data_IF_357323429200
#
_entry.id   IF_357323429200
#
_cell.length_a   1.000
_cell.length_b   1.000
_cell.length_c   1.000
_cell.angle_alpha   90.00
_cell.angle_beta   90.00
_cell.angle_gamma   90.00
#
_symmetry.space_group_name_H-M   'P 1'
#
loop_
_entity.id
_entity.type
_entity.pdbx_description
1 polymer ?
#
# COMPACT_ATOMS: atom_id res chain seq x y z
N UNK A 1 15.58 4.88 58.87
CA UNK A 1 16.33 4.60 58.04
C UNK A 1 16.18 3.84 56.41
N UNK A 2 16.59 4.81 55.55
CA UNK A 2 16.75 4.29 53.86
C UNK A 2 15.24 3.84 53.52
N UNK A 3 14.28 3.87 52.49
CA UNK A 3 14.27 4.08 51.07
C UNK A 3 14.71 3.46 49.98
N UNK A 4 14.13 3.65 49.11
CA UNK A 4 14.75 2.54 47.83
C UNK A 4 13.72 1.77 47.63
N UNK A 5 12.64 1.52 46.59
CA UNK A 5 13.01 1.75 45.12
C UNK A 5 13.74 0.80 44.09
N UNK A 6 13.21 -0.31 43.12
CA UNK A 6 13.92 -0.22 41.60
C UNK A 6 14.23 -1.02 41.49
N UNK A 7 13.93 -1.68 39.97
CA UNK A 7 14.67 -2.45 39.07
C UNK A 7 14.75 -3.84 38.87
N UNK A 8 14.61 -4.58 37.78
CA UNK A 8 14.39 -4.35 36.19
C UNK A 8 14.27 -5.97 35.99
N UNK A 9 13.82 -6.12 34.57
CA UNK A 9 14.47 -6.70 33.61
C UNK A 9 15.60 -7.72 33.74
N UNK A 10 15.71 -8.90 33.86
CA UNK A 10 16.16 -9.89 32.13
C UNK A 10 15.89 -10.88 32.59
N UNK A 11 15.02 -12.02 31.58
CA UNK A 11 16.34 -12.78 30.34
C UNK A 11 15.32 -13.37 29.03
N UNK A 12 16.40 -13.17 28.34
CA UNK A 12 15.52 -13.73 26.90
C UNK A 12 15.99 -15.33 26.82
N UNK A 13 15.33 -16.06 25.91
CA UNK A 13 15.59 -16.92 24.68
C UNK A 13 14.69 -18.05 24.58
N UNK A 14 13.90 -18.27 23.32
CA UNK A 14 14.51 -18.97 22.41
C UNK A 14 14.23 -18.67 20.87
N UNK A 15 15.09 -18.50 20.11
CA UNK A 15 15.39 -18.78 18.68
C UNK A 15 14.73 -20.30 18.28
N UNK A 16 14.00 -20.41 16.87
CA UNK A 16 14.02 -21.62 16.53
C UNK A 16 14.15 -21.29 15.07
N UNK A 17 14.85 -21.05 14.13
CA UNK A 17 14.95 -21.19 13.04
C UNK A 17 14.24 -22.54 12.34
N UNK A 18 13.16 -22.07 10.98
CA UNK A 18 12.72 -22.65 10.49
C UNK A 18 12.72 -22.41 9.12
N UNK A 19 13.85 -22.78 8.27
CA UNK A 19 13.67 -22.71 6.92
C UNK A 19 12.71 -23.50 5.77
N UNK A 20 12.05 -23.14 5.38
CA UNK A 20 12.12 -23.86 4.44
C UNK A 20 11.13 -22.91 2.91
N UNK A 21 12.44 -23.09 1.92
CA UNK A 21 12.21 -22.97 0.63
C UNK A 21 10.72 -23.55 -0.25
N UNK A 22 10.21 -22.64 -0.41
CA UNK A 22 9.26 -23.18 -1.63
C UNK A 22 8.90 -21.80 -2.63
N UNK A 23 9.63 -22.58 -3.97
CA UNK A 23 9.76 -21.87 -5.54
C UNK A 23 8.16 -21.53 -5.42
N UNK A 24 8.09 -19.69 -5.78
CA UNK A 24 6.47 -19.70 -6.96
C UNK A 24 6.26 -18.26 -6.76
N UNK A 25 6.69 -17.71 -7.59
CA UNK A 25 6.49 -16.21 -8.62
C UNK A 25 6.13 -15.46 -7.41
N UNK A 26 6.50 -14.95 -6.83
CA UNK A 26 6.05 -13.29 -5.63
C UNK A 26 7.13 -12.64 -6.50
N UNK A 27 6.35 -11.46 -6.82
CA UNK A 27 7.55 -10.37 -6.75
C UNK A 27 8.29 -10.03 -5.50
N UNK A 28 9.37 -9.09 -5.46
CA UNK A 28 9.96 -8.85 -4.24
C UNK A 28 9.12 -8.58 -3.07
N UNK A 29 8.53 -9.23 -2.17
CA UNK A 29 8.45 -9.08 -0.91
C UNK A 29 8.52 -8.18 -0.25
N UNK A 30 7.82 -6.64 -0.02
CA UNK A 30 8.60 -6.15 0.88
C UNK A 30 9.32 -6.25 2.25
N UNK A 31 10.70 -6.76 2.04
CA UNK A 31 11.59 -7.24 3.25
C UNK A 31 11.64 -6.09 4.20
N UNK A 32 10.72 -6.14 5.04
CA UNK A 32 10.84 -5.29 6.21
C UNK A 32 11.05 -6.35 7.17
N UNK A 33 12.30 -5.78 8.22
CA UNK A 33 12.53 -6.49 9.27
C UNK A 33 11.92 -7.16 10.51
N UNK A 34 12.00 -7.64 10.96
CA UNK A 34 11.32 -8.87 11.56
C UNK A 34 11.13 -8.07 12.97
N UNK A 35 11.78 -6.98 13.37
CA UNK A 35 11.43 -6.72 14.27
C UNK A 35 10.28 -4.99 14.16
N UNK A 36 9.83 -5.09 13.19
CA UNK A 36 8.45 -4.11 12.61
C UNK A 36 7.10 -5.17 12.05
N UNK A 37 7.46 -6.21 13.10
CA UNK A 37 6.14 -7.18 12.94
C UNK A 37 4.85 -7.43 13.56
N UNK A 38 4.01 -7.04 14.47
CA UNK A 38 3.38 -6.52 14.99
C UNK A 38 2.05 -7.81 15.29
N UNK A 39 1.66 -8.39 14.89
CA UNK A 39 1.02 -9.79 14.83
C UNK A 39 1.49 -10.87 14.34
N UNK A 40 0.98 -12.05 14.59
CA UNK A 40 1.28 -13.20 13.37
C UNK A 40 0.80 -13.17 12.68
N UNK A 41 1.36 -13.28 10.39
CA UNK A 41 0.41 -13.26 9.90
C UNK A 41 -0.35 -14.40 9.64
N UNK A 42 -2.06 -14.49 9.63
CA UNK A 42 -2.87 -15.31 9.12
C UNK A 42 -4.26 -15.70 9.77
N UNK A 43 -4.45 -14.91 11.17
CA UNK A 43 -5.82 -15.51 11.97
C UNK A 43 -7.05 -14.63 11.66
N UNK A 44 -7.00 -13.49 11.27
CA UNK A 44 -8.31 -12.58 10.61
C UNK A 44 -8.31 -12.02 9.36
N UNK A 45 -9.23 -11.75 8.99
CA UNK A 45 -9.35 -11.01 7.46
C UNK A 45 -9.74 -9.65 8.13
N UNK A 46 -8.65 -8.89 7.64
CA UNK A 46 -8.76 -7.19 7.40
C UNK A 46 -10.47 -6.93 7.30
N UNK A 47 -10.68 -5.96 8.04
CA UNK A 47 -12.23 -5.37 7.43
C UNK A 47 -12.05 -4.02 7.76
N UNK A 48 -12.94 -3.05 6.90
CA UNK A 48 -12.94 -1.61 6.75
C UNK A 48 -12.84 -0.90 8.27
N UNK A 49 -13.59 -1.50 9.03
CA UNK A 49 -13.33 -0.87 10.25
C UNK A 49 -11.98 -0.63 11.40
N UNK A 50 -11.25 -2.26 11.15
CA UNK A 50 -9.52 -1.97 11.10
C UNK A 50 -8.83 -0.99 10.46
N UNK A 51 -9.29 -0.43 9.36
CA UNK A 51 -8.44 0.85 8.85
C UNK A 51 -8.87 1.75 8.95
N UNK A 52 -10.07 2.19 9.18
CA UNK A 52 -10.70 3.57 10.31
C UNK A 52 -10.03 3.85 11.14
N UNK A 53 -10.06 2.38 12.06
CA UNK A 53 -9.47 2.48 13.35
C UNK A 53 -7.78 3.03 13.04
N UNK A 54 -7.55 2.67 12.78
CA UNK A 54 -5.72 2.78 12.05
C UNK A 54 -5.57 4.24 12.15
N UNK A 55 -6.42 4.75 11.02
CA UNK A 55 -6.34 5.73 9.90
C UNK A 55 -6.68 7.43 11.58
N UNK A 56 -7.52 6.70 12.10
CA UNK A 56 -8.42 7.67 12.87
C UNK A 56 -7.49 7.88 14.23
N UNK A 57 -6.64 6.79 14.68
CA UNK A 57 -5.68 6.36 15.53
C UNK A 57 -4.13 7.69 15.77
N UNK A 58 -3.83 7.65 14.21
CA UNK A 58 -2.83 7.81 13.28
C UNK A 58 -2.99 9.41 13.09
N UNK A 59 -4.41 9.65 12.35
CA UNK A 59 -4.85 11.33 12.42
C UNK A 59 -4.98 11.96 13.92
N UNK A 60 -5.36 11.40 14.89
CA UNK A 60 -5.26 12.49 16.15
C UNK A 60 -4.16 12.53 16.98
N UNK A 61 -2.96 11.10 16.19
CA UNK A 61 -1.60 11.95 16.89
C UNK A 61 -1.31 12.87 15.66
N UNK A 62 -1.54 13.58 15.13
CA UNK A 62 -1.08 13.97 13.86
C UNK A 62 -0.21 13.77 12.95
N UNK A 63 -0.59 12.20 12.58
CA UNK A 63 0.41 11.97 11.69
C UNK A 63 -0.49 11.53 10.14
N UNK A 64 -0.45 12.25 8.90
CA UNK A 64 -0.87 11.47 7.87
C UNK A 64 -0.69 10.08 7.37
N UNK A 65 -0.98 9.35 7.03
CA UNK A 65 -0.66 7.80 6.57
C UNK A 65 -1.75 7.61 5.76
N UNK A 66 -1.10 7.00 4.67
CA UNK A 66 -2.27 6.18 3.61
C UNK A 66 -1.49 4.83 3.20
N UNK A 67 -2.38 3.90 3.25
CA UNK A 67 -2.65 2.43 2.56
C UNK A 67 -1.83 2.02 1.45
N UNK A 68 -0.86 1.64 1.67
CA UNK A 68 0.24 1.09 0.24
C UNK A 68 -0.10 -0.37 -0.37
N UNK A 69 1.03 -0.62 -1.28
CA UNK A 69 1.24 -1.84 -2.00
C UNK A 69 -0.49 -2.55 -2.37
N UNK A 70 -0.47 -3.97 -1.97
CA UNK A 70 -1.70 -4.22 -2.85
C UNK A 70 -2.35 -3.96 -2.42
N UNK A 71 -2.97 -3.38 -1.48
CA UNK A 71 -4.20 -2.41 -1.18
C UNK A 71 -4.43 -0.99 -1.46
N UNK A 72 -3.05 -0.45 -2.47
CA UNK A 72 -3.39 0.99 -3.33
C UNK A 72 -3.61 0.02 -4.42
N UNK A 73 -3.07 -0.63 -4.50
CA UNK A 73 -3.43 -1.50 -6.09
C UNK A 73 -4.63 -2.06 -6.39
N UNK A 74 -5.13 -2.56 -4.99
CA UNK A 74 -6.75 -2.92 -5.01
C UNK A 74 -7.82 -1.47 -5.31
N UNK A 75 -7.55 -0.34 -4.77
CA UNK A 75 -8.16 0.69 -4.78
C UNK A 75 -8.25 1.07 -5.98
N UNK A 76 -6.94 1.01 -6.70
CA UNK A 76 -7.13 1.17 -8.32
C UNK A 76 -7.22 -0.08 -9.18
N UNK A 77 -8.22 -0.94 -8.32
CA UNK A 77 -8.85 -1.88 -9.22
C UNK A 77 -7.62 -2.80 -9.72
N UNK A 78 -6.76 -3.43 -9.23
CA UNK A 78 -5.75 -4.41 -9.29
C UNK A 78 -6.39 -5.45 -8.83
N UNK A 79 -6.45 -6.45 -9.12
CA UNK A 79 -7.45 -7.33 -8.36
C UNK A 79 -6.04 -8.39 -7.71
N UNK A 80 -5.37 -7.96 -6.73
CA UNK A 80 -4.61 -9.08 -5.81
C UNK A 80 -4.98 -9.24 -4.42
N UNK A 81 -4.53 -10.61 -3.88
CA UNK A 81 -5.26 -10.82 -2.13
C UNK A 81 -4.38 -10.33 -1.60
N UNK A 82 -4.18 -9.34 -0.72
CA UNK A 82 -3.23 -9.03 0.49
C UNK A 82 -3.99 -9.42 1.68
N UNK A 83 -3.39 -9.97 2.78
CA UNK A 83 -4.15 -10.04 4.27
C UNK A 83 -3.21 -9.03 5.14
N UNK A 84 -1.99 -8.74 4.45
CA UNK A 84 -0.81 -7.65 5.13
C UNK A 84 -1.24 -6.00 4.95
N UNK A 85 -1.65 -5.51 6.31
CA UNK A 85 -1.59 -4.25 6.13
C UNK A 85 0.04 -3.63 5.97
N UNK A 86 -0.33 -2.26 5.17
CA UNK A 86 0.96 -1.43 4.68
C UNK A 86 0.36 -0.24 4.90
N UNK A 87 1.06 0.46 6.03
CA UNK A 87 0.49 1.95 6.11
C UNK A 87 2.12 2.54 5.86
N UNK A 88 1.81 3.54 4.82
CA UNK A 88 2.72 4.51 4.67
C UNK A 88 2.70 6.02 5.57
N UNK A 89 3.45 6.26 6.62
CA UNK A 89 3.70 7.49 6.89
C UNK A 89 4.93 8.31 7.04
N UNK A 90 5.39 9.83 7.12
CA UNK A 90 6.14 10.34 7.21
C UNK A 90 7.28 9.78 7.95
N UNK A 91 8.16 9.60 7.30
CA UNK A 91 9.62 9.32 7.74
C UNK A 91 9.98 9.89 9.45
N UNK A 92 9.45 11.29 9.47
CA UNK A 92 10.11 11.93 10.38
C UNK A 92 8.63 11.62 11.74
N UNK A 93 7.44 11.27 11.58
CA UNK A 93 6.54 10.68 12.22
C UNK A 93 6.51 9.33 12.37
N UNK A 94 7.44 8.44 11.92
CA UNK A 94 7.72 7.28 12.52
C UNK A 94 7.79 6.84 13.75
N UNK A 95 7.86 7.16 14.78
CA UNK A 95 7.97 6.90 16.11
C UNK A 95 6.81 7.74 16.89
N UNK A 96 5.82 8.71 16.31
CA UNK A 96 5.39 9.05 16.93
C UNK A 96 3.95 8.03 16.12
N UNK A 97 3.92 7.79 14.98
CA UNK A 97 2.79 6.63 14.64
C UNK A 97 2.93 5.52 15.43
N UNK A 98 3.92 4.66 15.56
CA UNK A 98 4.36 3.36 16.35
C UNK A 98 3.95 3.94 17.58
N UNK A 99 4.40 4.72 18.80
CA UNK A 99 3.53 5.24 19.55
C UNK A 99 2.40 5.32 19.77
N UNK A 100 1.76 5.55 18.50
CA UNK A 100 0.02 5.69 19.20
C UNK A 100 -0.86 4.70 18.60
N UNK A 101 -0.07 3.92 17.73
CA UNK A 101 -0.96 2.69 17.79
C UNK A 101 -0.75 2.01 18.69
N UNK A 102 0.70 1.66 19.16
CA UNK A 102 1.17 0.89 20.40
C UNK A 102 0.22 0.91 21.81
N UNK A 103 -0.17 2.29 21.83
CA UNK A 103 -0.81 2.89 23.10
C UNK A 103 -2.46 2.47 23.03
N UNK A 104 -2.95 1.93 21.73
CA UNK A 104 -4.51 1.61 21.49
C UNK A 104 -3.64 0.25 20.78
N UNK A 105 -3.15 -0.75 20.95
CA UNK A 105 -3.41 -2.15 21.12
C UNK A 105 -4.19 -2.87 21.68
N UNK A 106 -4.49 -2.27 23.01
CA UNK A 106 -5.92 -2.78 23.51
C UNK A 106 -7.26 -2.94 23.36
N UNK A 107 -7.45 -1.74 22.19
CA UNK A 107 -8.44 -1.09 21.62
C UNK A 107 -8.82 -1.91 20.32
N UNK A 108 -8.18 -2.66 20.28
CA UNK A 108 -8.79 -3.59 18.89
C UNK A 108 -8.19 -3.77 17.45
N UNK A 109 -6.90 -3.31 17.73
CA UNK A 109 -5.96 -3.19 16.10
C UNK A 109 -5.44 -4.51 16.13
N UNK A 110 -6.37 -5.67 16.28
CA UNK A 110 -5.92 -6.86 16.55
C UNK A 110 -5.61 -6.97 14.50
N UNK A 111 -5.63 -6.30 13.76
CA UNK A 111 -4.88 -6.36 12.18
C UNK A 111 -3.32 -6.36 12.79
N UNK A 112 -2.99 -7.33 11.31
CA UNK A 112 -1.30 -7.61 11.43
C UNK A 112 -1.31 -5.95 10.26
N UNK A 113 -0.28 -4.96 10.92
CA UNK A 113 0.16 -4.24 9.90
C UNK A 113 1.58 -3.70 10.32
N UNK A 114 1.91 -3.29 9.28
CA UNK A 114 3.51 -2.57 9.34
C UNK A 114 3.92 -1.03 8.54
N UNK A 115 4.09 -0.14 9.41
CA UNK A 115 4.74 1.00 9.29
C UNK A 115 5.37 1.45 7.90
N UNK A 116 5.34 1.64 7.37
CA UNK A 116 6.54 2.27 6.38
C UNK A 116 6.97 3.25 6.43
N UNK A 117 7.88 3.94 6.25
CA UNK A 117 8.59 5.57 6.18
C UNK A 117 8.59 5.46 5.00
N UNK A 118 7.66 7.03 4.43
CA UNK A 118 7.61 7.90 3.57
C UNK A 118 8.79 7.32 1.97
N UNK A 119 9.99 7.63 2.52
CA UNK A 119 11.29 7.68 2.20
C UNK A 119 11.91 5.70 1.57
N UNK A 120 11.45 5.00 2.27
CA UNK A 120 11.36 4.08 1.83
C UNK A 120 10.90 3.29 0.49
N UNK A 121 9.26 4.18 0.65
CA UNK A 121 8.84 3.96 -0.61
C UNK A 121 9.41 4.99 -1.67
N UNK A 122 10.28 6.05 -1.45
CA UNK A 122 10.81 7.03 -2.51
C UNK A 122 8.96 7.32 -3.08
N UNK A 123 8.33 7.77 -1.63
CA UNK A 123 6.78 8.75 -1.85
C UNK A 123 6.84 9.58 -0.81
N UNK A 124 6.12 10.85 -0.73
CA UNK A 124 6.01 11.93 -0.19
C UNK A 124 4.77 11.43 0.80
N UNK A 125 4.39 11.15 1.91
CA UNK A 125 3.08 10.79 2.87
C UNK A 125 2.61 12.02 3.48
N UNK A 126 1.87 12.94 2.34
CA UNK A 126 1.70 14.20 2.68
C UNK A 126 -0.04 14.55 2.30
N UNK A 127 -0.78 15.44 2.95
CA UNK A 127 -2.05 15.42 2.12
C UNK A 127 -2.36 15.46 0.98
N UNK A 128 -1.37 16.49 0.26
CA UNK A 128 -2.02 17.06 -1.04
C UNK A 128 -1.14 15.51 -2.31
N UNK A 129 -0.81 14.40 -1.46
CA UNK A 129 -0.47 13.12 -1.88
C UNK A 129 -1.33 11.80 -1.90
N UNK A 130 -2.22 12.26 -1.38
CA UNK A 130 -3.78 11.36 -0.31
C UNK A 130 -5.18 11.34 -0.65
N UNK A 131 -5.65 10.53 -1.09
CA UNK A 131 -6.85 10.77 -1.33
C UNK A 131 -7.53 9.52 -0.88
N UNK A 132 -9.31 9.75 -0.54
CA UNK A 132 -9.85 9.25 0.06
C UNK A 132 -10.54 7.88 -0.38
N UNK A 133 -11.01 6.52 -0.58
CA UNK A 133 -11.70 6.04 -1.27
C UNK A 133 -12.68 6.24 -1.16
N UNK A 134 -13.79 6.01 -2.20
CA UNK A 134 -15.20 6.28 -2.53
C UNK A 134 -16.45 5.27 -1.66
N UNK A 135 -15.73 4.36 -0.73
CA UNK A 135 -16.40 3.69 0.14
C UNK A 135 -16.74 4.34 0.91
N UNK A 136 -18.54 3.35 2.00
CA UNK A 136 -19.04 3.58 2.93
C UNK A 136 -18.21 4.51 4.00
N UNK A 137 -17.17 3.47 4.59
CA UNK A 137 -15.61 3.99 5.28
C UNK A 137 -14.40 4.56 4.26
N UNK A 138 -14.21 5.88 4.76
CA UNK A 138 -13.51 6.50 3.70
C UNK A 138 -12.17 6.09 4.50
N UNK A 139 -11.29 5.90 3.20
CA UNK A 139 -10.17 4.91 3.69
C UNK A 139 -8.70 5.35 2.83
N UNK A 140 -7.78 6.85 3.45
CA UNK A 140 -6.94 6.87 2.87
C UNK A 140 -5.54 5.99 1.80
N UNK A 141 -5.30 6.66 0.74
CA UNK A 141 -4.81 5.53 -0.13
C UNK A 141 -4.06 6.92 -0.74
N UNK A 142 -3.05 6.47 -1.51
CA UNK A 142 -1.92 7.24 -2.72
C UNK A 142 -2.80 8.38 -3.26
N UNK A 143 -2.70 9.15 -4.07
CA UNK A 143 -2.92 10.06 -5.26
C UNK A 143 -2.64 8.58 -6.71
N UNK A 144 -3.21 8.32 -7.57
CA UNK A 144 -2.61 7.28 -8.59
C UNK A 144 -1.34 8.27 -9.53
N UNK A 145 -1.29 9.11 -9.48
CA UNK A 145 0.24 9.53 -9.94
C UNK A 145 0.96 9.58 -9.18
N UNK A 146 0.73 9.80 -7.66
CA UNK A 146 2.48 9.52 -7.01
C UNK A 146 2.64 8.21 -6.68
N UNK A 147 1.46 7.30 -6.75
CA UNK A 147 2.23 6.01 -6.44
C UNK A 147 2.53 5.32 -7.78
N UNK A 148 2.34 5.38 -9.01
CA UNK A 148 2.75 5.39 -10.01
C UNK A 148 4.78 5.66 -10.44
N UNK A 149 4.82 7.23 -9.97
CA UNK A 149 5.54 7.43 -9.68
C UNK A 149 6.69 6.91 -8.48
N UNK A 150 6.27 6.61 -7.32
CA UNK A 150 6.91 5.49 -6.47
C UNK A 150 6.53 4.13 -6.94
N UNK A 151 6.41 3.41 -7.54
CA UNK A 151 6.39 2.46 -7.80
C UNK A 151 7.42 2.17 -9.69
N UNK A 152 7.50 3.05 -9.88
CA UNK A 152 8.79 3.09 -10.92
C UNK A 152 9.69 3.19 -10.39
N UNK A 153 10.26 4.27 -9.35
CA UNK A 153 10.95 4.80 -9.04
C UNK A 153 12.00 3.51 -8.09
N UNK A 154 11.16 3.07 -7.63
CA UNK A 154 11.09 1.45 -6.54
C UNK A 154 11.46 0.25 -7.50
N UNK A 155 11.38 0.50 -8.91
CA UNK A 155 11.67 -0.27 -9.99
C UNK A 155 10.60 -1.49 -9.42
N UNK A 156 9.87 -1.39 -9.16
CA UNK A 156 8.32 -2.72 -8.94
C UNK A 156 7.44 -2.76 -10.30
N UNK A 157 8.13 -3.90 -11.34
CA UNK A 157 7.60 -3.09 -12.57
C UNK A 157 6.20 -4.39 -12.62
N UNK A 158 6.13 -5.18 -11.77
CA UNK A 158 4.79 -6.53 -11.68
C UNK A 158 3.72 -5.54 -11.27
N UNK A 159 3.86 -4.63 -9.66
CA UNK A 159 3.35 -3.63 -9.39
C UNK A 159 2.39 -2.67 -10.23
N UNK A 160 3.90 -1.70 -10.92
CA UNK A 160 3.69 -1.18 -11.67
C UNK A 160 2.75 -1.47 -12.95
N UNK A 161 2.90 -2.45 -13.53
CA UNK A 161 1.96 -3.12 -14.62
C UNK A 161 0.26 -3.23 -13.92
N UNK A 162 0.36 -4.30 -13.24
CA UNK A 162 -0.74 -4.43 -12.17
C UNK A 162 -1.58 -3.30 -12.05
N UNK A 163 -1.14 -2.16 -11.94
CA UNK A 163 -1.49 -0.63 -11.65
C UNK A 163 -2.24 0.24 -12.61
N UNK A 164 -1.56 -0.46 -13.68
CA UNK A 164 -1.47 0.82 -15.25
C UNK A 164 -2.73 -0.51 -15.86
N UNK A 165 -3.16 -1.59 -15.86
CA UNK A 165 -4.64 -2.54 -16.00
C UNK A 165 -5.41 -1.99 -15.24
N UNK A 166 -5.51 -1.72 -13.90
CA UNK A 166 -6.33 -1.71 -13.31
C UNK A 166 -7.19 -0.13 -13.14
N UNK A 167 -6.07 0.63 -13.60
CA UNK A 167 -6.40 1.97 -13.69
C UNK A 167 -7.14 2.33 -15.55
N UNK A 168 -7.02 1.51 -16.24
CA UNK A 168 -6.52 1.27 -17.96
C UNK A 168 -5.84 2.39 -18.16
N UNK A 169 -4.88 2.98 -18.02
CA UNK A 169 -4.40 3.64 -17.47
C UNK A 169 -3.37 4.02 -19.27
N UNK A 170 -3.31 5.42 -19.79
CA UNK A 170 -3.64 5.64 -21.27
C UNK A 170 -2.10 6.61 -21.12
N UNK A 171 -1.87 7.05 -22.70
CA UNK A 171 -0.75 8.30 -22.61
C UNK A 171 -1.16 9.39 -22.42
N UNK A 172 -2.40 9.46 -22.36
CA UNK A 172 -3.10 11.13 -22.11
C UNK A 172 -3.07 11.04 -20.44
N UNK A 173 -3.43 10.15 -19.73
CA UNK A 173 -3.71 9.74 -18.05
C UNK A 173 -2.09 10.37 -17.83
N UNK A 174 -1.44 9.58 -18.30
CA UNK A 174 0.62 9.63 -17.91
C UNK A 174 0.51 11.75 -17.84
N UNK A 175 0.35 11.79 -18.91
CA UNK A 175 0.53 13.41 -19.35
C UNK A 175 -0.10 14.53 -17.82
N UNK A 176 -1.66 13.64 -17.72
CA UNK A 176 -2.49 14.68 -16.79
C UNK A 176 -1.63 14.08 -15.10
N UNK A 177 -1.20 13.36 -15.38
CA UNK A 177 -1.11 12.66 -13.98
C UNK A 177 0.77 12.28 -13.33
N UNK A 178 1.44 12.52 -14.35
CA UNK A 178 2.96 12.22 -14.18
C UNK A 178 3.55 13.47 -14.18
N UNK A 179 4.90 13.67 -13.77
CA UNK A 179 6.13 14.40 -14.25
C UNK A 179 6.34 13.84 -15.31
N UNK A 180 7.11 15.30 -16.14
CA UNK A 180 7.68 14.48 -17.03
C UNK A 180 8.53 13.74 -17.39
N UNK A 181 9.67 13.88 -16.18
CA UNK A 181 10.75 12.46 -16.59
C UNK A 181 9.85 11.33 -16.33
N UNK A 182 8.86 10.35 -15.50
CA UNK A 182 8.48 9.32 -15.43
C UNK A 182 7.47 8.89 -16.91
N UNK A 183 6.75 9.97 -17.38
CA UNK A 183 6.13 9.27 -18.66
C UNK A 183 6.54 8.45 -19.45
N UNK A 184 7.90 8.90 -19.58
CA UNK A 184 8.61 8.03 -20.72
C UNK A 184 8.53 6.61 -20.30
N UNK A 185 8.94 5.44 -18.84
CA UNK A 185 9.18 4.45 -18.12
C UNK A 185 7.13 4.25 -17.99
N UNK A 186 6.27 5.00 -17.15
CA UNK A 186 5.34 4.52 -17.69
C UNK A 186 5.04 3.80 -19.37
N UNK A 187 4.78 5.08 -20.27
CA UNK A 187 5.07 4.76 -21.36
C UNK A 187 5.32 3.26 -21.84
N UNK A 188 6.35 3.17 -21.72
CA UNK A 188 7.41 1.79 -22.00
C UNK A 188 6.71 0.78 -21.04
N UNK A 189 6.06 0.69 -19.76
CA UNK A 189 5.41 -0.62 -19.45
C UNK A 189 4.35 -0.78 -20.01
N UNK A 190 3.42 0.23 -20.95
CA UNK A 190 2.00 0.41 -20.98
C UNK A 190 1.96 -0.29 -22.64
N UNK A 191 2.91 -0.37 -23.31
CA UNK A 191 3.70 -0.64 -24.48
C UNK A 191 4.15 -1.94 -24.16
N UNK A 192 4.93 -2.57 -23.02
CA UNK A 192 5.43 -3.68 -22.61
C UNK A 192 3.68 -4.64 -22.27
N UNK A 193 3.09 -4.05 -22.00
CA UNK A 193 1.60 -4.53 -21.58
C UNK A 193 1.06 -5.19 -22.49
N UNK A 194 0.83 -4.10 -23.66
CA UNK A 194 0.27 -4.74 -24.74
C UNK A 194 0.84 -5.68 -25.46
N UNK A 195 2.45 -5.35 -25.76
CA UNK A 195 3.08 -6.72 -26.43
C UNK A 195 2.53 -8.14 -25.71
N UNK A 196 2.70 -8.30 -24.44
CA UNK A 196 2.49 -9.34 -24.17
C UNK A 196 1.60 -10.14 -24.05
N UNK A 197 0.41 -8.94 -24.20
CA UNK A 197 -1.07 -9.47 -24.03
C UNK A 197 -1.48 -9.71 -25.60
N UNK A 198 -1.22 -8.87 -26.86
CA UNK A 198 -1.74 -8.84 -28.12
C UNK A 198 -0.45 -10.12 -28.65
N UNK A 199 -0.20 -10.49 -28.07
CA UNK A 199 0.86 -11.98 -28.71
C UNK A 199 0.26 -13.26 -27.85
N UNK A 200 -0.54 -13.41 -27.06
CA UNK A 200 -1.39 -14.38 -26.27
C UNK A 200 -3.25 -14.39 -26.74
N UNK A 201 -3.30 -12.78 -27.41
CA UNK A 201 -5.20 -12.82 -27.16
C UNK A 201 -5.33 -11.72 -28.24
N UNK A 202 -6.44 -12.06 -29.04
CA UNK A 202 -6.86 -10.79 -30.06
C UNK A 202 -7.51 -9.57 -29.22
N UNK A 203 -7.72 -8.57 -29.74
CA UNK A 203 -7.32 -7.28 -29.10
C UNK A 203 -9.27 -7.30 -28.59
N UNK A 204 -9.88 -7.92 -29.26
CA UNK A 204 -11.41 -8.44 -28.64
C UNK A 204 -11.43 -9.52 -27.83
N UNK A 205 -10.64 -10.64 -27.60
CA UNK A 205 -10.29 -11.32 -26.57
C UNK A 205 -10.03 -10.26 -25.54
N UNK A 206 -9.09 -9.85 -25.21
CA UNK A 206 -8.34 -8.85 -24.30
C UNK A 206 -9.51 -7.96 -23.64
N UNK A 207 -10.05 -7.19 -24.27
CA UNK A 207 -11.23 -6.48 -23.96
C UNK A 207 -12.09 -6.93 -23.13
N UNK A 208 -12.96 -8.28 -23.62
CA UNK A 208 -14.03 -9.13 -22.73
C UNK A 208 -13.38 -9.58 -21.55
N UNK A 209 -12.25 -9.81 -22.00
CA UNK A 209 -11.70 -10.92 -20.97
C UNK A 209 -10.95 -9.61 -19.46
N UNK A 210 -10.10 -8.85 -19.77
CA UNK A 210 -9.64 -8.30 -18.85
C UNK A 210 -9.79 -6.73 -18.97
N UNK A 211 -10.29 -6.43 -20.13
CA UNK A 211 -10.71 -5.03 -19.49
C UNK A 211 -11.31 -4.16 -18.59
N UNK A 212 -11.15 -3.74 -17.53
CA UNK A 212 -12.19 -3.03 -16.71
C UNK A 212 -12.42 -1.38 -17.42
N UNK A 213 -14.34 -1.56 -17.55
CA UNK A 213 -14.73 0.11 -17.58
C UNK A 213 -13.90 1.16 -16.11
N UNK A 214 -13.48 2.44 -17.11
CA UNK A 214 -12.48 3.04 -16.55
C UNK A 214 -13.88 3.76 -14.92
N UNK A 215 -13.10 4.42 -14.24
CA UNK A 215 -13.97 4.71 -13.48
C UNK A 215 -14.51 6.08 -13.75
N UNK A 216 -15.74 6.28 -13.31
CA UNK A 216 -16.69 7.47 -13.71
C UNK A 216 -15.44 8.93 -12.79
N UNK A 217 -15.25 9.45 -13.61
CA UNK A 217 -14.77 11.44 -12.90
C UNK A 217 -15.71 11.53 -11.54
N UNK A 218 -14.92 12.32 -10.49
CA UNK A 218 -16.01 12.53 -9.40
C UNK A 218 -16.67 13.55 -10.50
N UNK A 219 -16.94 14.22 -11.23
CA UNK A 219 -17.51 15.32 -12.19
C UNK A 219 -18.89 14.42 -12.63
N UNK A 220 -18.38 13.07 -13.05
CA UNK A 220 -19.17 12.21 -13.58
C UNK A 220 -20.62 11.72 -12.47
N UNK A 221 -19.98 11.79 -11.46
CA UNK A 221 -21.04 11.23 -9.84
C UNK A 221 -21.86 12.80 -9.53
N UNK A 222 -21.62 13.63 -9.63
CA UNK A 222 -22.13 14.89 -9.05
C UNK A 222 -23.33 14.66 -9.84
N UNK A 223 -23.47 14.16 -11.24
CA UNK A 223 -24.33 14.81 -12.74
C UNK A 223 -26.00 14.30 -12.29
N UNK A 224 -25.89 12.97 -11.32
CA UNK A 224 -27.02 12.26 -11.40
C UNK A 224 -27.88 12.41 -9.84
#
# INVERSE_FOLDING_TARGET
MAIALSKCFHLVKSFRLFQKESLGTQGPKLRVPDDELFAKPGERRRTDEDLRLITSILESAGVTCCFVGVMALGHFRAKRISLDIYVCVPSTKLDDARRALLKHSDIGVRAFYVLIPDTTLRFSCIPSNVELSSGKIPVPYPIAGAWAEALIDLSWRVDLDDMVDGLVATKEWANENLRESYRKRLNDSIAGMKRRMLGKYSEHQYVSRFRRKPRPTIQQLTNE
#
